data_IF_122574215559
#
_entry.id   IF_122574215559
#
_cell.length_a   1.000
_cell.length_b   1.000
_cell.length_c   1.000
_cell.angle_alpha   90.00
_cell.angle_beta   90.00
_cell.angle_gamma   90.00
#
_symmetry.space_group_name_H-M   'P 1'
#
loop_
_entity.id
_entity.type
_entity.pdbx_description
1 polymer ?
#
# COMPACT_ATOMS: atom_id res chain seq x y z
N UNK A 1 3.47 -1.11 -14.59
CA UNK A 1 2.44 0.02 -14.76
C UNK A 1 1.18 -1.46 -15.16
N UNK A 2 1.25 -2.45 -15.97
CA UNK A 2 0.40 -3.08 -16.80
C UNK A 2 0.16 -4.35 -15.70
N UNK A 3 0.84 -4.81 -15.21
CA UNK A 3 0.88 -5.91 -14.43
C UNK A 3 -0.03 -5.24 -13.28
N UNK A 4 0.43 -4.45 -12.36
CA UNK A 4 -0.17 -4.21 -11.02
C UNK A 4 -1.77 -3.43 -11.25
N UNK A 5 -1.66 -2.64 -12.99
CA UNK A 5 -3.01 -2.51 -12.97
C UNK A 5 -4.06 -3.88 -13.50
N UNK A 6 -3.81 -4.87 -13.84
CA UNK A 6 -4.40 -6.19 -14.48
C UNK A 6 -4.71 -7.11 -12.79
N UNK A 7 -3.46 -6.63 -12.02
CA UNK A 7 -3.83 -7.45 -10.37
C UNK A 7 -4.86 -6.50 -10.06
N UNK A 8 -4.77 -5.12 -9.77
CA UNK A 8 -6.07 -4.21 -8.75
C UNK A 8 -7.39 -4.28 -9.33
N UNK A 9 -7.62 -4.23 -10.99
CA UNK A 9 -9.00 -4.78 -11.40
C UNK A 9 -9.49 -6.25 -10.88
N UNK A 10 -8.60 -7.48 -10.65
CA UNK A 10 -9.16 -8.73 -10.48
C UNK A 10 -8.95 -8.47 -9.33
N UNK A 11 -8.61 -8.17 -7.80
CA UNK A 11 -8.71 -8.41 -6.83
C UNK A 11 -9.88 -7.06 -6.50
N UNK A 12 -10.25 -6.18 -7.16
CA UNK A 12 -11.10 -5.49 -7.08
C UNK A 12 -12.61 -6.05 -7.36
N UNK A 13 -12.42 -6.71 -8.26
CA UNK A 13 -13.32 -7.87 -8.69
C UNK A 13 -14.28 -8.89 -7.55
N UNK A 14 -12.83 -9.37 -7.26
CA UNK A 14 -12.91 -10.13 -5.94
C UNK A 14 -13.40 -10.05 -4.74
N UNK A 15 -13.18 -8.79 -4.29
CA UNK A 15 -13.19 -8.26 -2.79
C UNK A 15 -14.91 -7.97 -2.94
N UNK A 16 -15.96 -8.22 -4.37
CA UNK A 16 -16.87 -7.20 -4.11
C UNK A 16 -17.18 -6.16 -3.96
N UNK A 17 -16.18 -5.35 -4.08
CA UNK A 17 -16.35 -4.16 -4.28
C UNK A 17 -17.63 -2.74 -5.19
N UNK A 18 -17.58 -1.67 -4.57
CA UNK A 18 -19.13 -1.18 -4.57
C UNK A 18 -18.51 -0.65 -6.06
N UNK A 19 -18.93 -1.14 -7.47
CA UNK A 19 -19.00 -0.60 -8.35
C UNK A 19 -19.31 0.93 -9.53
N UNK A 20 -18.20 1.73 -8.22
CA UNK A 20 -18.79 2.96 -8.60
C UNK A 20 -17.12 3.83 -9.37
N UNK A 21 -17.32 4.35 -10.29
CA UNK A 21 -16.24 5.00 -11.59
C UNK A 21 -15.34 5.38 -10.62
N UNK A 22 -15.83 6.57 -9.66
CA UNK A 22 -14.93 7.57 -8.82
C UNK A 22 -14.01 6.55 -7.81
N UNK A 23 -14.63 5.92 -7.14
CA UNK A 23 -14.28 4.98 -6.18
C UNK A 23 -13.05 3.57 -6.98
N UNK A 24 -13.54 3.59 -7.87
CA UNK A 24 -12.53 2.44 -8.39
C UNK A 24 -11.16 3.12 -9.36
N UNK A 25 -11.34 4.11 -9.82
CA UNK A 25 -9.90 4.98 -10.11
C UNK A 25 -9.16 5.68 -9.19
N UNK A 26 -10.20 6.26 -8.11
CA UNK A 26 -9.18 6.24 -6.71
C UNK A 26 -8.33 5.20 -6.04
N UNK A 27 -9.08 4.20 -6.03
CA UNK A 27 -8.22 2.97 -5.52
C UNK A 27 -7.05 2.34 -6.49
N UNK A 28 -7.68 2.51 -7.62
CA UNK A 28 -6.30 1.86 -8.74
C UNK A 28 -5.04 2.64 -8.76
N UNK A 29 -6.03 4.29 -8.66
CA UNK A 29 -4.30 5.00 -8.87
C UNK A 29 -3.64 5.19 -7.60
N UNK A 30 -3.94 4.92 -6.34
CA UNK A 30 -3.60 5.25 -5.07
C UNK A 30 -2.38 3.73 -4.84
N UNK A 31 -2.99 2.29 -5.63
CA UNK A 31 -2.15 1.17 -5.79
C UNK A 31 -0.86 1.39 -6.53
N UNK A 32 -1.50 1.97 -7.92
CA UNK A 32 -0.44 2.05 -9.13
C UNK A 32 0.81 2.82 -8.38
N UNK A 33 0.26 4.03 -7.78
CA UNK A 33 1.58 4.73 -7.23
C UNK A 33 2.14 4.05 -6.16
N UNK A 34 1.60 3.50 -5.15
CA UNK A 34 2.65 2.25 -4.25
C UNK A 34 3.18 1.38 -5.00
N UNK A 35 2.83 0.83 -5.73
CA UNK A 35 3.65 -0.25 -6.69
C UNK A 35 5.10 0.54 -7.09
N UNK A 36 4.69 1.78 -7.82
CA UNK A 36 5.62 2.47 -8.36
C UNK A 36 6.96 2.98 -7.42
N UNK A 37 6.41 3.55 -6.06
CA UNK A 37 7.39 3.35 -5.41
C UNK A 37 8.01 2.52 -4.72
N UNK A 38 7.64 1.14 -4.25
CA UNK A 38 8.28 0.04 -4.24
C UNK A 38 9.05 -0.39 -5.54
N UNK A 39 8.90 -0.21 -6.65
CA UNK A 39 9.27 -0.52 -7.72
C UNK A 39 11.19 0.31 -7.62
N UNK A 40 10.69 1.77 -7.52
CA UNK A 40 11.90 2.89 -7.31
C UNK A 40 12.94 2.24 -6.37
N UNK A 41 12.09 1.51 -5.78
CA UNK A 41 12.88 1.02 -3.93
C UNK A 41 14.15 -0.13 -4.48
N UNK A 42 12.66 -0.97 -5.25
CA UNK A 42 13.76 -2.70 -5.39
C UNK A 42 14.67 -2.21 -6.34
N UNK A 43 14.50 -0.81 -7.41
CA UNK A 43 15.30 -0.74 -8.36
C UNK A 43 16.81 0.11 -7.93
N UNK A 44 16.79 0.72 -6.49
CA UNK A 44 17.40 1.50 -6.10
C UNK A 44 18.54 0.53 -5.51
N UNK A 45 18.19 -0.71 -4.73
CA UNK A 45 18.77 -1.15 -3.98
C UNK A 45 19.35 -2.40 -4.69
N UNK A 46 18.74 -2.65 -6.18
CA UNK A 46 19.49 -3.37 -7.23
C UNK A 46 21.05 -2.86 -7.52
N UNK A 47 20.80 -2.04 -8.23
CA UNK A 47 21.95 -0.49 -8.27
C UNK A 47 22.46 -0.80 -7.55
N UNK A 48 22.56 -0.74 -6.28
CA UNK A 48 23.72 -0.06 -5.23
C UNK A 48 24.44 -1.78 -4.56
N UNK A 49 23.55 -2.89 -4.40
CA UNK A 49 23.97 -3.93 -4.07
C UNK A 49 24.29 -4.86 -4.77
N UNK A 50 24.75 -6.01 -4.30
CA UNK A 50 25.31 -7.55 -5.22
C UNK A 50 24.13 -8.11 -5.26
N UNK A 51 24.21 -8.91 -6.14
CA UNK A 51 22.84 -9.81 -5.70
C UNK A 51 22.59 -10.73 -4.75
N UNK A 52 23.66 -11.30 -3.83
CA UNK A 52 23.44 -12.01 -2.97
C UNK A 52 23.03 -10.98 -1.66
N UNK A 53 23.41 -9.91 -1.31
CA UNK A 53 23.35 -9.18 -0.56
C UNK A 53 21.73 -8.21 -0.39
N UNK A 54 21.16 -8.05 -1.96
CA UNK A 54 20.05 -7.74 -2.46
C UNK A 54 19.17 -8.55 -1.95
N UNK A 55 19.22 -10.03 -2.27
CA UNK A 55 17.88 -10.58 -1.85
C UNK A 55 17.49 -10.66 -0.08
N UNK A 56 18.72 -10.66 0.68
CA UNK A 56 18.42 -10.30 1.89
C UNK A 56 18.08 -9.29 2.43
N UNK A 57 18.45 -7.81 1.60
CA UNK A 57 17.96 -6.51 1.75
C UNK A 57 16.33 -6.42 1.75
N UNK A 58 15.75 -7.03 0.75
CA UNK A 58 14.48 -7.26 0.21
C UNK A 58 13.38 -7.29 1.16
N UNK A 59 13.30 -8.13 1.93
CA UNK A 59 12.64 -8.58 3.18
C UNK A 59 12.77 -7.80 4.11
N UNK A 60 14.33 -7.89 4.95
CA UNK A 60 14.88 -7.16 5.54
C UNK A 60 14.24 -5.29 5.79
N UNK A 61 14.32 -4.48 4.18
CA UNK A 61 13.82 -3.51 4.32
C UNK A 61 12.21 -3.29 4.84
N UNK A 62 11.84 -4.01 3.92
CA UNK A 62 10.19 -4.09 3.76
C UNK A 62 9.64 -4.33 4.95
N UNK A 63 9.84 -5.59 5.54
CA UNK A 63 8.79 -5.61 7.18
C UNK A 63 9.13 -4.78 7.72
N UNK A 64 9.80 -3.60 8.25
CA UNK A 64 9.75 -2.10 9.12
C UNK A 64 8.68 -1.27 8.52
N UNK A 65 8.62 -1.68 7.15
CA UNK A 65 7.74 -0.75 6.07
C UNK A 65 6.16 -0.74 6.55
N UNK A 66 6.14 -2.28 6.18
CA UNK A 66 4.90 -2.82 6.34
C UNK A 66 4.37 -2.81 7.99
N UNK A 67 5.30 -3.17 8.95
CA UNK A 67 5.15 -3.02 10.41
C UNK A 67 4.67 -1.45 11.25
N UNK A 68 5.05 -0.33 10.24
CA UNK A 68 4.81 0.66 10.72
C UNK A 68 3.53 1.21 10.00
N UNK A 69 2.94 0.68 8.91
CA UNK A 69 1.96 1.24 8.08
C UNK A 69 0.71 1.47 8.55
N UNK A 70 0.53 1.10 10.07
CA UNK A 70 -0.81 1.21 10.65
C UNK A 70 -1.86 0.01 10.63
N UNK A 71 -1.79 -0.90 9.93
CA UNK A 71 -2.08 -2.43 10.03
C UNK A 71 -1.45 -3.28 11.05
N UNK A 72 -0.69 -3.34 10.99
CA UNK A 72 0.36 -4.36 12.30
C UNK A 72 0.17 -3.99 13.80
N UNK A 73 1.22 -2.32 13.76
CA UNK A 73 1.22 -1.91 14.77
C UNK A 73 0.29 -0.58 15.22
N UNK A 74 -0.73 -0.65 16.08
CA UNK A 74 -1.28 0.95 16.34
C UNK A 74 -0.33 2.33 16.52
N UNK A 75 -0.83 3.13 15.86
CA UNK A 75 0.09 4.05 16.17
C UNK A 75 0.48 5.03 17.43
N UNK A 76 -0.53 4.91 18.51
CA UNK A 76 -0.83 5.17 19.73
C UNK A 76 0.36 3.94 20.86
N UNK A 77 0.55 2.77 20.10
CA UNK A 77 1.93 2.02 21.05
C UNK A 77 3.00 2.27 20.38
N UNK A 78 2.95 3.25 19.68
CA UNK A 78 4.41 3.39 18.75
C UNK A 78 5.07 4.04 20.03
N UNK A 79 6.38 4.04 20.48
CA UNK A 79 6.78 5.34 21.16
C UNK A 79 7.47 6.26 20.64
N UNK A 80 7.35 7.52 21.22
CA UNK A 80 8.05 8.57 20.60
C UNK A 80 8.94 8.90 19.34
N UNK A 81 9.86 8.23 19.87
CA UNK A 81 11.28 8.18 19.28
C UNK A 81 11.19 7.26 17.52
N UNK A 82 10.25 6.01 18.20
CA UNK A 82 9.88 5.82 16.15
C UNK A 82 8.97 6.24 15.33
N UNK A 83 8.13 7.64 15.75
CA UNK A 83 7.13 7.99 15.07
C UNK A 83 7.51 8.28 13.48
N UNK A 84 8.73 9.09 13.38
CA UNK A 84 9.33 9.35 12.18
C UNK A 84 9.14 8.37 11.37
N UNK A 85 9.67 7.31 11.51
CA UNK A 85 9.68 6.24 10.89
C UNK A 85 8.48 5.96 9.97
N UNK A 86 7.16 5.92 10.83
CA UNK A 86 5.48 5.83 10.07
C UNK A 86 5.62 6.69 9.09
N UNK A 87 6.27 7.67 8.96
CA UNK A 87 6.26 9.19 7.97
C UNK A 87 6.86 8.62 6.98
N UNK A 88 7.79 7.44 6.89
CA UNK A 88 8.57 7.44 6.06
C UNK A 88 8.01 5.51 5.04
N UNK A 89 6.94 5.57 5.75
CA UNK A 89 6.73 4.19 5.28
C UNK A 89 5.90 4.69 4.28
N UNK A 90 5.59 4.26 2.72
CA UNK A 90 5.13 4.68 1.24
C UNK A 90 3.35 3.61 1.74
N UNK A 91 3.62 2.39 2.81
CA UNK A 91 2.77 1.18 2.96
C UNK A 91 1.20 1.96 3.04
N UNK A 92 2.14 2.97 4.61
CA UNK A 92 0.92 3.39 5.47
C UNK A 92 0.38 4.34 4.25
N UNK A 93 0.86 5.44 3.50
CA UNK A 93 -0.10 6.07 2.74
C UNK A 93 -0.92 5.64 1.53
N UNK A 94 -0.60 3.91 0.83
CA UNK A 94 -1.29 3.71 0.34
C UNK A 94 -2.06 2.78 1.50
N UNK A 95 -2.37 2.52 2.16
CA UNK A 95 -3.31 1.66 3.16
C UNK A 95 -4.02 2.46 3.50
N UNK A 96 -3.74 3.69 4.06
CA UNK A 96 -4.85 5.15 4.41
C UNK A 96 -5.41 5.57 3.23
N UNK A 97 -5.01 5.62 2.38
CA UNK A 97 -5.50 6.05 0.69
C UNK A 97 -5.89 5.00 0.43
N UNK A 98 -6.05 3.93 0.42
CA UNK A 98 -6.99 2.46 -0.46
C UNK A 98 -8.47 2.79 0.70
N UNK A 99 -8.44 2.92 1.99
CA UNK A 99 -9.50 2.75 3.01
C UNK A 99 -10.07 3.67 2.71
N UNK A 100 -9.45 4.96 2.60
CA UNK A 100 -10.45 6.09 2.36
C UNK A 100 -11.01 6.15 1.11
N UNK A 101 -10.51 5.21 0.14
CA UNK A 101 -10.79 5.42 -1.34
C UNK A 101 -12.06 4.42 -1.21
N UNK A 102 -12.31 3.47 -0.78
CA UNK A 102 -13.05 2.09 -0.16
C UNK A 102 -14.60 2.89 0.77
N UNK A 103 -14.36 3.35 1.60
CA UNK A 103 -15.23 3.79 3.18
C UNK A 103 -15.22 5.20 2.93
N UNK A 104 -14.42 5.77 2.63
CA UNK A 104 -14.77 7.28 2.50
C UNK A 104 -15.85 7.81 1.23
N UNK A 105 -15.70 9.32 1.62
CA UNK A 105 -16.55 9.95 0.94
C UNK A 105 -18.36 9.87 0.92
N UNK A 106 -18.98 9.47 2.19
CA UNK A 106 -20.05 9.39 2.44
C UNK A 106 -20.78 8.32 1.69
N UNK A 107 -19.77 7.20 1.90
CA UNK A 107 -20.53 6.14 1.03
C UNK A 107 -22.10 5.36 1.46
N UNK A 108 -22.97 5.55 0.63
CA UNK A 108 -24.03 4.67 0.90
C UNK A 108 -24.14 3.49 1.36
N UNK A 109 -24.88 2.65 2.17
CA UNK A 109 -25.12 1.61 2.39
C UNK A 109 -25.37 0.87 1.68
N UNK A 110 -24.42 -0.38 1.81
CA UNK A 110 -24.91 -1.36 -0.10
C UNK A 110 -25.78 -2.25 0.79
N UNK A 111 -26.82 -2.44 -0.33
CA UNK A 111 -27.88 -3.37 0.10
C UNK A 111 -27.36 -4.76 0.41
N UNK A 112 -28.18 -4.88 1.67
CA UNK A 112 -28.07 -6.44 2.07
C UNK A 112 -28.96 -6.92 1.70
N UNK A 113 -28.91 -8.18 1.38
CA UNK A 113 -29.99 -9.68 0.76
C UNK A 113 -30.04 -10.28 2.03
#
# INVERSE_FOLDING_TARGET
>A
IVFSGVYVVIVYIMTGQPMQTDRILMFTTINILTALVAQSIGLLIGAAMKIETGVYLGPVSTIPIVLFSGFFVNFNAIPSYFHWLTYLSYIRYGFEGAMVSVYGFGREKLHCS
#
